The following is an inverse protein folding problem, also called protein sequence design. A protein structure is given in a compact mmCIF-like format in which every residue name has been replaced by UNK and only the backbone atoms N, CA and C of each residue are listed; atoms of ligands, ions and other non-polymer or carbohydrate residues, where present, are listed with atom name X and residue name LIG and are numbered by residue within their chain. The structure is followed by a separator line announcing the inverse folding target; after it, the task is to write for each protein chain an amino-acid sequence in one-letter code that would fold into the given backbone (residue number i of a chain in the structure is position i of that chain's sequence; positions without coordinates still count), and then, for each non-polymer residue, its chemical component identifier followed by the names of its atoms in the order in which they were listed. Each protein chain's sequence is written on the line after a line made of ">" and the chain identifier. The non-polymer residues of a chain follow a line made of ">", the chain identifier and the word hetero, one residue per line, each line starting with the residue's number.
data_IF_346859923775
#
_entry.id   IF_346859923775
#
_cell.length_a   1.000
_cell.length_b   1.000
_cell.length_c   1.000
_cell.angle_alpha   90.00
_cell.angle_beta   90.00
_cell.angle_gamma   90.00
#
_symmetry.space_group_name_H-M   'P 1'
#
loop_
_entity.id
_entity.type
_entity.pdbx_description
1 polymer ?
#
# COMPACT_ATOMS: atom_id res chain seq x y z
N UNK A 1 68.30 35.24 4.78
CA UNK A 1 67.08 33.95 5.39
C UNK A 1 65.87 34.70 4.25
N UNK A 2 65.80 33.73 3.23
CA UNK A 2 64.86 33.72 2.17
C UNK A 2 63.67 32.55 2.80
N UNK A 3 62.29 32.94 3.05
CA UNK A 3 61.12 32.07 2.60
C UNK A 3 61.10 31.27 1.41
N UNK A 4 61.07 30.14 1.64
CA UNK A 4 60.84 29.46 0.27
C UNK A 4 59.48 29.45 -0.06
N UNK A 5 58.43 29.50 -1.26
CA UNK A 5 57.55 29.27 -1.36
C UNK A 5 57.04 27.76 -2.00
N UNK A 6 56.12 27.14 -1.78
CA UNK A 6 55.75 25.64 -2.20
C UNK A 6 54.16 26.09 -2.40
N UNK A 7 54.31 26.00 -3.94
CA UNK A 7 53.16 25.72 -4.88
C UNK A 7 53.11 24.57 -4.91
N UNK A 8 51.59 23.68 -4.71
CA UNK A 8 51.90 21.91 -5.01
C UNK A 8 50.43 22.43 -5.60
N UNK A 9 49.65 21.22 -6.70
CA UNK A 9 48.76 20.94 -7.20
C UNK A 9 47.98 20.15 -6.35
N UNK A 10 47.26 20.35 -5.99
CA UNK A 10 45.47 19.35 -5.59
C UNK A 10 45.18 18.78 -6.93
N UNK A 11 45.71 17.97 -7.21
CA UNK A 11 44.57 16.76 -7.94
C UNK A 11 43.62 15.92 -7.52
N UNK A 12 42.59 16.62 -8.11
CA UNK A 12 41.11 16.01 -7.89
C UNK A 12 41.22 14.72 -8.70
N UNK A 13 41.36 14.01 -8.10
CA UNK A 13 41.03 12.56 -8.18
C UNK A 13 39.20 11.96 -8.10
N UNK A 14 38.39 12.56 -9.72
CA UNK A 14 37.64 11.54 -9.24
C UNK A 14 38.12 10.16 -9.36
N UNK A 15 37.03 9.75 -8.56
CA UNK A 15 37.43 7.90 -8.04
C UNK A 15 36.17 7.47 -8.68
N UNK A 16 36.46 7.30 -10.06
CA UNK A 16 35.09 6.32 -10.67
C UNK A 16 34.94 5.11 -10.23
N UNK A 17 33.51 4.98 -9.60
CA UNK A 17 33.55 3.87 -9.25
C UNK A 17 32.71 2.81 -10.16
N UNK A 18 34.00 1.99 -10.53
CA UNK A 18 32.89 1.32 -11.97
C UNK A 18 31.53 0.21 -11.03
N UNK A 19 30.53 0.28 -11.76
CA UNK A 19 29.31 -0.82 -11.58
C UNK A 19 29.94 -2.22 -11.46
N UNK A 20 30.12 -2.85 -10.16
CA UNK A 20 30.77 -4.10 -9.88
C UNK A 20 29.83 -5.06 -10.81
N UNK A 21 30.46 -6.10 -11.52
CA UNK A 21 29.62 -6.68 -11.90
C UNK A 21 29.19 -7.77 -10.73
N UNK A 22 27.88 -8.05 -10.52
CA UNK A 22 27.81 -9.25 -9.87
C UNK A 22 27.26 -10.49 -9.75
N UNK A 23 27.89 -10.99 -11.31
CA UNK A 23 27.98 -12.38 -11.68
C UNK A 23 28.98 -13.15 -11.14
N UNK A 24 29.16 -12.72 -9.26
CA UNK A 24 29.70 -14.28 -8.97
C UNK A 24 28.44 -14.95 -8.55
N UNK A 25 29.01 -16.50 -8.50
CA UNK A 25 28.36 -17.53 -8.29
C UNK A 25 27.85 -17.23 -6.13
N UNK A 26 26.80 -17.04 -6.25
CA UNK A 26 26.05 -16.75 -4.94
C UNK A 26 26.24 -18.33 -4.27
N UNK A 27 27.21 -18.30 -3.55
CA UNK A 27 27.30 -19.64 -2.49
C UNK A 27 26.25 -19.79 -2.01
N UNK A 28 25.64 -21.14 -2.20
CA UNK A 28 24.07 -21.51 -2.00
C UNK A 28 23.73 -21.33 -0.66
N UNK A 29 23.23 -20.48 -0.58
CA UNK A 29 22.52 -20.31 1.23
C UNK A 29 22.18 -21.18 1.73
N UNK A 30 22.88 -21.98 2.57
CA UNK A 30 22.87 -22.60 3.63
C UNK A 30 21.00 -23.07 4.18
N UNK A 31 20.24 -24.01 3.64
CA UNK A 31 19.40 -23.54 3.99
C UNK A 31 18.91 -23.80 5.12
N UNK A 32 18.41 -23.02 6.23
CA UNK A 32 18.74 -22.95 7.57
C UNK A 32 16.71 -23.11 8.20
N UNK A 33 17.29 -24.20 9.08
CA UNK A 33 16.01 -24.39 10.26
C UNK A 33 15.33 -23.30 10.96
N UNK A 34 14.28 -23.10 10.61
CA UNK A 34 13.55 -21.71 10.98
C UNK A 34 13.83 -21.97 12.92
N UNK A 35 14.14 -20.36 13.13
CA UNK A 35 14.45 -20.89 15.30
C UNK A 35 13.06 -19.93 15.26
N UNK A 36 12.64 -20.77 16.66
CA UNK A 36 11.61 -20.16 17.60
C UNK A 36 12.33 -19.47 18.29
N UNK A 37 11.38 -18.01 19.11
CA UNK A 37 11.93 -17.09 19.68
C UNK A 37 10.83 -16.72 20.54
N UNK A 38 10.69 -16.77 22.00
CA UNK A 38 9.62 -16.28 23.02
C UNK A 38 9.71 -15.17 22.87
N UNK A 39 8.09 -14.97 22.97
CA UNK A 39 7.65 -13.77 23.11
C UNK A 39 7.74 -12.56 21.32
N UNK A 40 8.37 -13.49 20.72
CA UNK A 40 8.29 -13.00 19.04
C UNK A 40 7.96 -14.16 17.92
N UNK A 41 7.88 -15.07 18.23
CA UNK A 41 7.56 -15.81 17.18
C UNK A 41 8.55 -16.81 16.56
N UNK A 42 8.53 -17.43 15.26
CA UNK A 42 9.46 -17.88 14.39
C UNK A 42 10.74 -16.78 13.42
N UNK A 43 11.56 -16.98 13.29
CA UNK A 43 12.61 -16.32 12.25
C UNK A 43 12.60 -17.32 11.36
N UNK A 44 12.25 -16.78 10.06
CA UNK A 44 12.24 -18.09 8.63
C UNK A 44 13.46 -17.48 7.97
N UNK A 45 14.18 -15.98 7.89
CA UNK A 45 14.85 -15.49 6.99
C UNK A 45 15.75 -15.03 7.52
N UNK A 46 15.99 -14.32 8.37
CA UNK A 46 16.77 -13.57 9.57
C UNK A 46 17.70 -14.84 10.12
N UNK A 47 19.01 -14.12 10.14
CA UNK A 47 20.33 -15.10 10.97
C UNK A 47 20.12 -14.21 12.19
N UNK A 48 19.61 -15.41 13.41
CA UNK A 48 19.57 -15.22 15.24
C UNK A 48 21.03 -14.31 15.66
N UNK A 49 22.31 -15.12 14.71
CA UNK A 49 23.09 -14.67 15.46
C UNK A 49 23.31 -13.46 14.74
N UNK A 50 23.40 -12.89 13.90
CA UNK A 50 23.53 -11.75 13.57
C UNK A 50 23.08 -10.54 14.20
N UNK A 51 21.52 -10.68 14.28
CA UNK A 51 20.13 -9.86 14.85
C UNK A 51 20.96 -10.26 16.50
N UNK A 52 21.28 -11.00 17.05
CA UNK A 52 21.90 -11.18 18.13
C UNK A 52 23.18 -10.48 18.44
N UNK A 53 24.16 -10.59 18.09
CA UNK A 53 24.93 -9.41 17.68
C UNK A 53 25.01 -8.29 17.42
N UNK A 54 23.84 -7.58 16.90
CA UNK A 54 23.65 -6.00 16.34
C UNK A 54 23.31 -5.65 17.61
N UNK A 55 22.24 -6.36 18.38
CA UNK A 55 22.21 -6.01 19.89
C UNK A 55 22.76 -5.84 20.91
N UNK A 56 24.24 -6.70 20.73
CA UNK A 56 24.97 -7.16 21.81
C UNK A 56 24.25 -7.68 23.04
N UNK A 57 23.61 -8.10 22.76
CA UNK A 57 22.17 -9.08 23.57
C UNK A 57 22.71 -11.34 23.64
N UNK A 58 22.39 -11.45 24.91
CA UNK A 58 22.23 -12.91 24.90
C UNK A 58 20.39 -13.32 24.30
N UNK A 59 20.29 -14.23 23.95
CA UNK A 59 19.14 -14.76 23.45
C UNK A 59 17.97 -14.84 24.68
N UNK A 60 18.14 -15.28 26.04
CA UNK A 60 17.49 -15.09 27.11
C UNK A 60 17.74 -13.42 27.26
N UNK A 61 18.18 -12.60 27.10
CA UNK A 61 17.99 -11.55 27.46
C UNK A 61 16.92 -11.20 26.34
N UNK A 62 17.10 -10.87 24.83
CA UNK A 62 16.40 -10.55 24.29
C UNK A 62 15.20 -11.12 23.99
N UNK A 63 15.08 -12.23 24.57
CA UNK A 63 13.36 -12.65 24.94
C UNK A 63 12.89 -12.34 26.13
N UNK A 64 13.59 -12.20 26.90
CA UNK A 64 12.70 -11.23 28.04
C UNK A 64 12.55 -10.19 27.94
N UNK A 65 13.75 -9.27 27.23
CA UNK A 65 12.49 -7.97 26.60
C UNK A 65 11.37 -7.62 25.50
N UNK A 66 11.59 -8.78 24.91
CA UNK A 66 10.13 -9.51 24.15
C UNK A 66 8.81 -9.56 24.75
N UNK A 67 9.19 -10.68 26.17
CA UNK A 67 7.83 -11.17 26.59
C UNK A 67 6.96 -10.53 27.46
N UNK A 68 6.02 -10.74 28.19
CA UNK A 68 5.46 -9.51 28.96
C UNK A 68 6.27 -9.53 30.39
N UNK A 69 6.23 -7.92 30.52
CA UNK A 69 7.25 -7.29 31.52
C UNK A 69 6.22 -6.36 32.27
N UNK A 70 7.18 -5.38 33.54
CA UNK A 70 6.97 -4.54 33.92
C UNK A 70 6.53 -3.01 33.06
N UNK A 71 6.99 -3.32 32.15
CA UNK A 71 7.11 -2.14 31.15
C UNK A 71 6.11 -2.59 29.97
N UNK A 72 5.64 -3.87 30.17
CA UNK A 72 4.79 -3.56 28.77
C UNK A 72 4.13 -4.98 28.96
N UNK A 73 2.70 -4.65 28.99
CA UNK A 73 2.00 -5.47 29.20
C UNK A 73 1.15 -6.56 28.16
N UNK A 74 1.39 -6.58 27.22
CA UNK A 74 1.58 -7.49 26.15
C UNK A 74 3.09 -8.32 25.52
N UNK A 75 3.44 -9.30 24.59
CA UNK A 75 4.06 -9.43 24.56
C UNK A 75 4.78 -9.07 22.84
N UNK A 76 5.62 -9.04 22.44
CA UNK A 76 6.32 -8.35 21.07
C UNK A 76 5.76 -8.33 20.08
N UNK A 77 5.00 -9.71 19.88
CA UNK A 77 4.18 -10.15 18.74
C UNK A 77 2.29 -9.92 18.56
N UNK A 78 2.33 -9.08 20.04
CA UNK A 78 1.18 -8.59 20.04
C UNK A 78 1.58 -7.22 19.33
N UNK A 79 2.53 -6.47 19.15
CA UNK A 79 2.69 -5.02 19.02
C UNK A 79 2.04 -4.65 18.11
N UNK A 80 1.37 -3.58 17.89
CA UNK A 80 1.52 -2.66 16.63
C UNK A 80 2.39 -2.70 15.18
N UNK A 81 3.55 -2.66 15.61
CA UNK A 81 4.73 -2.48 14.76
C UNK A 81 4.56 -4.12 13.49
N UNK A 82 4.91 -5.09 14.33
CA UNK A 82 4.78 -6.64 14.08
C UNK A 82 2.74 -6.78 13.35
N UNK A 83 2.31 -5.75 13.55
CA UNK A 83 0.56 -6.23 13.39
C UNK A 83 0.78 -5.94 11.68
N UNK A 84 1.56 -4.71 11.36
CA UNK A 84 1.44 -4.06 10.11
C UNK A 84 2.74 -5.00 9.24
N UNK A 85 3.57 -5.25 9.26
CA UNK A 85 4.32 -6.24 9.11
C UNK A 85 3.66 -7.61 8.68
N UNK A 86 2.59 -7.85 9.45
CA UNK A 86 2.40 -9.41 8.89
C UNK A 86 1.01 -9.08 7.99
N UNK A 87 0.07 -7.98 8.05
CA UNK A 87 -0.19 -7.70 7.00
C UNK A 87 0.63 -7.43 5.70
N UNK A 88 1.44 -7.19 5.70
CA UNK A 88 2.47 -6.63 4.14
C UNK A 88 2.62 -8.23 4.38
N UNK A 89 3.44 -8.88 4.61
CA UNK A 89 3.84 -10.87 4.37
C UNK A 89 2.20 -11.01 3.75
N UNK A 90 1.63 -10.50 4.18
CA UNK A 90 -0.10 -11.55 3.54
C UNK A 90 -0.72 -10.61 2.63
N UNK A 91 -0.53 -9.38 2.61
CA UNK A 91 -0.81 -9.02 1.33
C UNK A 91 0.09 -9.36 0.01
N UNK A 92 1.80 -9.29 0.34
CA UNK A 92 2.70 -9.55 -0.57
C UNK A 92 2.81 -11.00 -1.07
N UNK A 93 2.56 -12.48 -0.09
CA UNK A 93 2.21 -13.23 -0.44
C UNK A 93 1.25 -13.52 -1.15
N UNK A 94 0.33 -12.97 -1.39
CA UNK A 94 -0.92 -12.98 -2.04
C UNK A 94 -0.82 -12.08 -3.37
N UNK A 95 -0.36 -11.54 -3.50
CA UNK A 95 -0.12 -10.55 -4.93
C UNK A 95 1.20 -11.53 -5.38
N UNK A 96 2.14 -12.16 -5.10
CA UNK A 96 2.75 -13.60 -5.46
C UNK A 96 1.59 -14.33 -5.99
N UNK A 97 1.15 -14.61 -5.48
CA UNK A 97 0.50 -15.95 -5.85
C UNK A 97 -0.81 -15.63 -6.86
N UNK A 98 -1.30 -14.04 -7.03
CA UNK A 98 -2.26 -14.02 -7.96
C UNK A 98 -1.53 -13.52 -9.49
N UNK A 99 0.00 -13.03 -9.33
CA UNK A 99 1.05 -13.09 -10.30
C UNK A 99 0.87 -13.83 -10.91
N UNK A 100 1.53 -15.31 -10.37
CA UNK A 100 1.88 -16.64 -10.62
C UNK A 100 1.16 -16.85 -11.30
N UNK A 101 -0.42 -17.03 -10.97
CA UNK A 101 -1.85 -17.41 -11.47
C UNK A 101 -2.15 -16.79 -12.76
N UNK A 102 -1.66 -15.84 -12.33
CA UNK A 102 -2.44 -14.75 -13.88
C UNK A 102 -1.12 -15.25 -14.92
N UNK A 103 0.38 -15.39 -14.76
CA UNK A 103 1.50 -15.91 -15.71
C UNK A 103 0.56 -17.05 -16.03
N UNK A 104 0.34 -18.06 -15.39
CA UNK A 104 -0.14 -19.37 -15.82
C UNK A 104 -1.30 -19.69 -16.89
N UNK A 105 -2.28 -18.36 -16.29
CA UNK A 105 -3.95 -18.45 -17.25
C UNK A 105 -3.12 -17.99 -18.86
N UNK A 106 -2.20 -16.77 -18.38
CA UNK A 106 -1.94 -16.09 -19.96
C UNK A 106 -0.83 -17.65 -20.46
N UNK A 107 -0.26 -18.17 -20.25
CA UNK A 107 1.19 -19.40 -20.62
C UNK A 107 0.36 -20.22 -21.56
N UNK A 108 -1.10 -20.48 -20.76
CA UNK A 108 -2.08 -21.47 -21.68
C UNK A 108 -2.94 -20.87 -22.42
N UNK A 109 -2.42 -19.96 -22.95
CA UNK A 109 -3.22 -19.54 -24.30
C UNK A 109 -4.25 -18.74 -24.18
N UNK A 110 -4.47 -18.39 -22.90
CA UNK A 110 -5.82 -17.30 -22.99
C UNK A 110 -5.23 -16.03 -22.84
N UNK A 111 -6.47 -14.91 -23.11
CA UNK A 111 -5.90 -14.20 -23.35
C UNK A 111 -6.03 -13.20 -21.77
N UNK A 112 -4.98 -12.21 -21.56
CA UNK A 112 -4.97 -11.57 -20.11
C UNK A 112 -6.15 -10.13 -20.35
N UNK A 113 -7.30 -10.34 -19.43
CA UNK A 113 -8.81 -10.30 -19.70
C UNK A 113 -8.70 -8.96 -19.28
N UNK A 114 -9.69 -8.06 -18.89
CA UNK A 114 -9.63 -6.78 -18.03
C UNK A 114 -9.60 -6.85 -16.60
N UNK A 115 -10.66 -7.90 -16.06
CA UNK A 115 -11.02 -8.02 -14.86
C UNK A 115 -9.25 -8.23 -14.00
N UNK A 116 -8.64 -8.92 -14.49
CA UNK A 116 -7.06 -9.31 -14.32
C UNK A 116 -6.26 -8.69 -14.64
N UNK A 117 -6.39 -7.45 -15.30
CA UNK A 117 -5.54 -6.36 -14.90
C UNK A 117 -5.79 -5.32 -13.73
N UNK A 118 -7.56 -5.11 -13.87
CA UNK A 118 -8.35 -4.29 -13.04
C UNK A 118 -7.73 -4.93 -11.95
N UNK A 119 -7.37 -6.07 -11.37
CA UNK A 119 -7.65 -6.54 -9.72
C UNK A 119 -6.01 -6.89 -9.25
N UNK A 120 -4.83 -7.17 -10.45
CA UNK A 120 -3.13 -6.34 -10.54
C UNK A 120 -3.12 -5.09 -10.09
N UNK A 121 -4.09 -3.99 -10.88
CA UNK A 121 -3.51 -2.47 -10.35
C UNK A 121 -4.21 -2.04 -9.24
N UNK A 122 -5.86 -2.75 -8.87
CA UNK A 122 -5.89 -2.07 -7.15
C UNK A 122 -5.22 -2.84 -6.13
N UNK A 123 -4.41 -3.91 -6.18
CA UNK A 123 -3.83 -4.93 -5.40
C UNK A 123 -2.36 -4.47 -5.05
N UNK A 124 -1.99 -3.87 -6.21
CA UNK A 124 -0.43 -3.69 -6.04
C UNK A 124 -0.39 -2.18 -5.64
N UNK A 125 -1.86 -1.16 -6.41
CA UNK A 125 -1.08 0.31 -5.81
C UNK A 125 -1.73 0.44 -4.09
N UNK A 126 -2.67 -0.35 -3.47
CA UNK A 126 -3.41 -0.49 -1.86
C UNK A 126 -1.71 -0.83 -1.37
N UNK A 127 -1.08 -2.29 -1.83
CA UNK A 127 -0.26 -2.48 -1.39
C UNK A 127 1.25 -1.75 -1.26
N UNK A 128 1.27 -0.99 -2.63
CA UNK A 128 2.36 -0.02 -2.25
C UNK A 128 2.29 1.17 -1.47
N UNK A 129 1.10 1.72 -1.66
CA UNK A 129 0.19 3.21 -0.68
C UNK A 129 1.01 2.72 0.51
N UNK A 130 0.57 1.28 1.36
CA UNK A 130 0.52 1.05 2.63
C UNK A 130 1.92 0.46 3.36
N UNK A 131 3.06 0.22 2.11
CA UNK A 131 4.00 0.16 2.27
C UNK A 131 5.13 1.58 2.50
N UNK A 132 4.68 2.24 1.43
CA UNK A 132 5.48 3.63 1.33
C UNK A 132 5.26 4.33 2.62
N UNK A 133 3.55 4.50 3.23
CA UNK A 133 3.61 5.10 4.08
C UNK A 133 3.86 4.45 5.45
N UNK A 134 4.28 3.01 5.95
CA UNK A 134 4.85 2.11 7.13
C UNK A 134 6.07 2.62 6.58
N UNK A 135 6.92 2.47 5.83
CA UNK A 135 8.23 3.16 5.90
C UNK A 135 8.25 4.31 6.49
N UNK A 136 7.53 5.02 5.79
CA UNK A 136 7.39 7.09 6.86
C UNK A 136 7.23 6.74 8.07
N UNK A 137 6.64 5.91 8.48
CA UNK A 137 6.12 6.07 10.00
C UNK A 137 7.70 5.61 10.47
N UNK A 138 7.68 4.55 10.00
CA UNK A 138 9.31 3.83 10.81
C UNK A 138 10.19 5.20 10.76
N UNK A 139 10.71 5.10 9.79
CA UNK A 139 11.62 6.46 9.69
C UNK A 139 11.36 7.93 10.28
N UNK A 140 10.53 8.08 10.03
CA UNK A 140 9.85 9.64 10.44
C UNK A 140 9.28 10.06 11.83
N UNK A 141 9.14 8.58 11.86
CA UNK A 141 7.91 8.43 13.62
C UNK A 141 8.94 7.69 14.59
N UNK A 142 8.85 6.77 14.39
CA UNK A 142 9.25 5.53 15.20
C UNK A 142 10.75 5.61 15.44
N UNK A 143 11.84 5.58 14.44
CA UNK A 143 13.31 5.41 14.45
C UNK A 143 13.58 6.80 14.64
N UNK A 144 13.39 8.09 14.62
CA UNK A 144 13.72 9.66 14.70
C UNK A 144 13.42 9.78 16.61
N UNK A 145 12.40 9.05 16.84
CA UNK A 145 12.32 8.91 18.41
C UNK A 145 12.93 8.16 18.82
N UNK A 146 13.27 6.62 18.86
CA UNK A 146 13.84 6.00 19.44
C UNK A 146 15.42 6.68 19.56
N UNK A 147 15.96 7.11 18.36
CA UNK A 147 17.50 7.45 18.02
C UNK A 147 17.63 8.85 19.22
N UNK A 148 16.68 9.34 20.19
CA UNK A 148 17.04 10.07 20.99
C UNK A 148 17.24 9.59 22.56
N UNK A 149 17.02 8.30 22.86
CA UNK A 149 17.70 7.40 23.99
C UNK A 149 18.47 5.91 23.10
N UNK A 150 18.74 5.48 22.20
CA UNK A 150 19.05 4.25 21.71
C UNK A 150 20.08 4.76 19.96
N UNK A 151 21.05 4.03 20.06
CA UNK A 151 21.84 4.23 18.33
C UNK A 151 20.85 3.24 17.88
N UNK A 152 20.27 3.34 16.87
CA UNK A 152 20.02 2.10 15.74
C UNK A 152 20.79 1.71 15.08
N UNK A 153 20.78 0.12 15.04
CA UNK A 153 21.80 -0.28 14.32
C UNK A 153 21.38 0.22 12.75
N UNK A 154 22.01 0.48 11.98
CA UNK A 154 22.61 0.97 10.09
C UNK A 154 21.11 -0.04 9.42
N UNK A 155 21.81 -1.03 10.05
CA UNK A 155 20.85 -2.55 9.06
C UNK A 155 19.25 -2.75 9.28
N UNK A 156 18.80 -1.57 9.90
CA UNK A 156 16.99 -1.33 9.97
C UNK A 156 16.65 -0.19 8.85
N UNK A 157 17.50 0.71 8.09
CA UNK A 157 17.18 1.22 7.15
C UNK A 157 18.16 0.86 5.61
N UNK A 158 18.88 0.24 5.71
CA UNK A 158 19.78 -0.14 4.98
C UNK A 158 19.28 -0.90 3.55
N UNK A 159 17.66 -1.52 3.64
CA UNK A 159 17.04 -1.97 2.26
C UNK A 159 15.91 -1.24 1.65
N UNK A 160 15.76 0.09 3.13
CA UNK A 160 14.47 0.36 2.25
C UNK A 160 15.02 1.24 1.10
N UNK A 161 16.34 1.94 0.68
CA UNK A 161 16.13 2.31 -0.74
C UNK A 161 16.01 1.24 -1.83
N UNK A 162 16.62 0.08 -1.73
CA UNK A 162 16.47 -1.04 -2.66
C UNK A 162 14.55 -1.24 -2.70
N UNK A 163 14.09 -1.54 -1.67
CA UNK A 163 12.76 -1.94 -1.66
C UNK A 163 11.92 -0.56 -2.22
N UNK A 164 12.06 0.62 -1.76
CA UNK A 164 11.18 1.48 -2.24
C UNK A 164 11.20 1.70 -4.23
N UNK A 165 12.90 1.70 -4.62
CA UNK A 165 12.89 1.39 -6.01
C UNK A 165 12.46 0.11 -6.38
N UNK A 166 12.05 -0.65 -5.98
CA UNK A 166 11.35 -2.39 -6.61
C UNK A 166 9.67 -1.85 -6.33
N UNK A 167 9.22 -1.53 -5.53
CA UNK A 167 8.04 -0.74 -6.00
C UNK A 167 7.55 0.11 -6.73
N UNK A 168 8.65 0.93 -6.58
CA UNK A 168 8.26 2.24 -8.18
C UNK A 168 8.26 1.39 -9.48
N UNK A 169 9.02 0.16 -9.46
CA UNK A 169 9.09 -0.56 -10.97
C UNK A 169 8.21 -1.31 -11.01
N UNK A 170 7.37 -1.88 -10.17
CA UNK A 170 6.28 -2.46 -9.71
C UNK A 170 4.80 -1.98 -10.30
N UNK A 171 5.26 -0.84 -9.55
CA UNK A 171 3.82 0.07 -9.71
C UNK A 171 3.64 0.49 -11.29
N UNK A 172 4.81 1.21 -11.74
CA UNK A 172 5.08 1.41 -13.48
C UNK A 172 4.77 0.61 -14.16
N UNK A 173 5.30 -0.46 -13.85
CA UNK A 173 4.64 -2.26 -15.06
C UNK A 173 3.41 -2.79 -14.61
N UNK A 174 2.82 -2.55 -13.81
CA UNK A 174 1.07 -2.57 -13.25
C UNK A 174 0.17 -1.06 -13.82
N UNK A 175 0.30 -0.57 -13.72
CA UNK A 175 0.04 0.63 -14.85
C UNK A 175 -0.18 0.85 -15.79
N UNK A 176 1.16 0.23 -16.25
CA UNK A 176 1.27 -0.15 -17.84
C UNK A 176 0.28 -1.92 -18.62
N UNK A 177 0.36 -2.26 -17.78
CA UNK A 177 -0.71 -3.85 -17.69
C UNK A 177 -2.04 -3.51 -18.72
N UNK A 178 -1.97 -3.93 -19.78
CA UNK A 178 -3.56 -3.81 -21.28
C UNK A 178 -4.13 -5.15 -20.96
N UNK A 179 -5.09 -5.65 -21.10
CA UNK A 179 -6.06 -6.58 -21.70
C UNK A 179 -5.87 -7.09 -23.23
N UNK A 180 -5.58 -7.77 -23.34
CA UNK A 180 -5.49 -8.26 -24.66
C UNK A 180 -4.31 -9.96 -24.94
N UNK A 181 -4.59 -10.16 -26.45
CA UNK A 181 -3.64 -11.73 -26.78
C UNK A 181 -2.69 -11.88 -25.64
N UNK A 182 -2.59 -13.20 -25.30
CA UNK A 182 -1.66 -14.18 -24.53
C UNK A 182 0.00 -14.31 -25.00
N UNK A 183 0.10 -14.35 -25.90
CA UNK A 183 1.33 -14.28 -26.84
C UNK A 183 2.37 -12.66 -26.45
N UNK A 184 1.35 -11.64 -26.28
CA UNK A 184 1.89 -10.07 -26.46
C UNK A 184 1.89 -10.14 -24.92
N UNK A 185 1.37 -10.53 -24.15
CA UNK A 185 0.81 -10.23 -22.82
C UNK A 185 1.94 -11.13 -21.83
N UNK A 186 2.05 -12.31 -21.92
CA UNK A 186 3.26 -13.10 -21.03
C UNK A 186 4.51 -13.11 -20.59
N UNK A 187 5.19 -12.35 -21.60
CA UNK A 187 6.14 -11.91 -21.05
C UNK A 187 6.39 -10.63 -19.56
N UNK A 188 4.90 -9.79 -20.30
CA UNK A 188 4.66 -8.23 -19.24
C UNK A 188 4.23 -9.18 -18.39
N UNK A 189 3.53 -9.73 -17.49
CA UNK A 189 3.12 -10.49 -16.43
C UNK A 189 4.12 -11.48 -16.00
N UNK A 190 4.70 -12.01 -16.74
CA UNK A 190 6.04 -13.01 -15.91
C UNK A 190 7.16 -12.11 -15.26
N UNK A 191 7.20 -10.83 -16.11
CA UNK A 191 8.23 -9.94 -15.94
C UNK A 191 7.65 -9.07 -14.15
N UNK A 192 6.10 -8.72 -14.27
CA UNK A 192 6.07 -8.59 -12.67
C UNK A 192 5.38 -9.63 -11.91
N UNK A 193 5.36 -10.95 -12.32
CA UNK A 193 5.47 -12.00 -10.82
C UNK A 193 7.29 -11.93 -10.79
N UNK A 194 7.95 -12.50 -11.36
CA UNK A 194 9.63 -11.86 -11.14
C UNK A 194 10.17 -10.69 -10.09
N UNK A 195 9.37 -9.71 -10.06
CA UNK A 195 9.50 -8.22 -9.74
C UNK A 195 9.18 -8.56 -8.47
N UNK A 196 7.85 -9.46 -8.21
CA UNK A 196 7.21 -9.46 -6.66
C UNK A 196 7.62 -10.11 -5.99
N UNK A 197 8.41 -11.60 -6.28
CA UNK A 197 9.33 -12.58 -5.81
C UNK A 197 10.56 -11.96 -5.25
N UNK A 198 10.95 -11.27 -6.34
CA UNK A 198 12.39 -10.33 -5.59
C UNK A 198 11.88 -9.08 -4.48
N UNK A 199 10.53 -8.94 -4.49
CA UNK A 199 10.69 -8.20 -3.28
C UNK A 199 10.19 -8.49 -2.41
N UNK A 200 9.98 -9.63 -2.16
CA UNK A 200 9.27 -10.55 -1.67
C UNK A 200 10.42 -11.32 -0.87
N UNK A 201 11.87 -11.54 -1.68
CA UNK A 201 12.64 -11.90 -1.44
C UNK A 201 13.40 -10.75 -0.10
N UNK A 202 13.50 -9.67 -0.46
CA UNK A 202 13.94 -8.71 0.31
C UNK A 202 13.19 -8.22 1.24
N UNK A 203 11.76 -8.17 0.99
CA UNK A 203 11.13 -7.37 2.18
C UNK A 203 10.65 -8.33 3.49
N UNK A 204 10.94 -9.85 3.35
CA UNK A 204 10.78 -10.94 4.64
C UNK A 204 11.96 -10.79 5.28
N UNK A 205 13.09 -10.50 4.94
CA UNK A 205 14.41 -11.17 5.98
C UNK A 205 14.57 -9.60 6.56
N UNK A 206 14.22 -8.18 5.85
CA UNK A 206 13.91 -7.14 6.35
C UNK A 206 13.28 -6.90 7.35
N UNK A 207 11.66 -7.07 7.05
CA UNK A 207 10.61 -7.14 8.33
C UNK A 207 11.09 -7.91 9.68
N UNK A 208 11.62 -9.33 9.69
CA UNK A 208 11.82 -10.23 10.59
C UNK A 208 13.37 -9.05 11.06
N UNK A 209 14.12 -8.78 10.54
CA UNK A 209 15.20 -8.22 11.40
C UNK A 209 14.67 -7.03 11.94
N UNK A 210 13.71 -6.17 11.64
CA UNK A 210 12.98 -4.96 12.40
C UNK A 210 12.49 -5.37 13.01
N UNK A 211 11.45 -6.22 13.09
CA UNK A 211 10.66 -6.59 14.27
C UNK A 211 11.48 -7.34 15.58
N UNK A 212 12.77 -8.39 15.27
CA UNK A 212 13.57 -8.31 16.41
C UNK A 212 14.36 -7.46 16.66
N UNK A 213 14.85 -7.00 16.10
CA UNK A 213 16.20 -6.00 16.37
C UNK A 213 15.27 -4.80 16.84
N UNK A 214 14.59 -4.15 16.11
CA UNK A 214 13.73 -2.70 16.75
C UNK A 214 12.98 -3.03 17.75
N UNK A 215 12.02 -3.77 18.08
CA UNK A 215 11.13 -4.66 19.29
C UNK A 215 12.18 -4.62 20.38
N UNK A 216 12.93 -5.38 20.48
CA UNK A 216 14.11 -5.46 21.47
C UNK A 216 14.50 -3.93 22.09
N UNK A 217 14.91 -3.70 21.05
CA UNK A 217 15.61 -1.92 21.04
C UNK A 217 14.27 -0.95 21.86
N UNK A 218 13.52 -1.26 21.26
CA UNK A 218 12.07 -0.82 21.79
C UNK A 218 11.86 -0.95 23.20
N UNK A 219 11.76 -2.20 23.49
CA UNK A 219 11.08 -2.61 25.28
C UNK A 219 12.31 -2.71 25.90
N UNK A 220 12.97 -2.36 25.66
CA UNK A 220 14.19 -2.39 26.47
C UNK A 220 14.43 -1.43 26.94
N UNK A 221 14.18 -0.37 26.23
CA UNK A 221 14.57 1.08 26.43
C UNK A 221 13.55 2.53 26.70
N UNK A 222 12.07 1.34 26.37
CA UNK A 222 11.57 3.05 26.39
C UNK A 222 9.73 1.80 27.23
N UNK A 223 8.70 2.42 27.71
CA UNK A 223 7.49 2.06 28.60
C UNK A 223 6.60 2.13 27.51
N UNK A 224 5.88 1.22 27.34
CA UNK A 224 4.19 1.12 26.80
C UNK A 224 3.77 2.75 26.79
N UNK A 225 3.73 3.16 27.95
CA UNK A 225 3.42 4.87 28.50
C UNK A 225 3.92 5.54 26.95
N UNK A 226 5.84 5.14 26.89
CA UNK A 226 6.46 6.47 26.15
C UNK A 226 5.93 6.22 24.91
N UNK A 227 5.91 4.71 24.50
CA UNK A 227 5.79 4.65 23.05
C UNK A 227 4.06 5.28 22.80
N UNK A 228 3.09 5.35 23.39
CA UNK A 228 1.67 5.29 22.88
C UNK A 228 2.12 7.23 22.34
N UNK A 229 2.91 8.01 22.77
CA UNK A 229 3.24 9.23 22.09
C UNK A 229 3.35 9.17 20.12
N UNK A 230 4.58 8.45 19.80
CA UNK A 230 4.79 8.19 18.72
C UNK A 230 3.38 7.66 17.70
N UNK A 231 2.89 6.46 18.37
CA UNK A 231 1.99 5.97 17.99
C UNK A 231 0.76 6.89 18.26
N UNK A 232 0.34 7.63 18.94
CA UNK A 232 -1.02 8.29 18.85
C UNK A 232 -0.61 9.58 17.31
N UNK A 233 0.53 9.97 17.13
CA UNK A 233 1.08 10.57 15.74
C UNK A 233 0.40 9.95 14.62
N UNK A 234 1.21 8.59 15.08
CA UNK A 234 0.60 7.54 13.51
C UNK A 234 -0.82 7.66 13.50
N UNK A 235 -1.35 6.86 14.76
CA UNK A 235 -2.88 6.77 14.59
C UNK A 235 -3.63 7.76 13.92
N UNK A 236 -3.34 9.07 14.03
CA UNK A 236 -4.33 10.12 13.63
C UNK A 236 -3.92 10.37 12.09
N UNK A 237 -3.14 9.51 11.60
CA UNK A 237 -3.03 9.35 10.02
C UNK A 237 -3.61 8.46 9.14
N UNK A 238 -3.26 7.34 9.98
CA UNK A 238 -4.29 6.28 9.63
C UNK A 238 -5.79 6.16 9.31
N UNK A 239 -6.25 5.85 8.16
CA UNK A 239 -7.77 5.98 7.47
C UNK A 239 -8.04 5.01 8.03
N UNK A 240 -9.20 4.35 7.36
CA UNK A 240 -10.45 3.46 7.59
C UNK A 240 -9.73 2.24 6.70
N UNK A 241 -9.30 2.89 5.61
CA UNK A 241 -8.65 1.68 4.54
C UNK A 241 -7.19 0.98 5.30
N UNK A 242 -6.37 1.96 5.74
CA UNK A 242 -5.35 1.69 6.32
C UNK A 242 -5.32 0.63 7.59
N UNK A 243 -6.34 1.09 8.04
CA UNK A 243 -6.84 -0.12 9.35
C UNK A 243 -7.52 -1.58 8.71
N UNK A 244 -7.85 -1.40 7.45
CA UNK A 244 -8.39 -2.46 6.89
C UNK A 244 -7.53 -3.40 6.41
N UNK A 245 -6.52 -2.62 5.50
CA UNK A 245 -5.17 -3.37 5.29
C UNK A 245 -4.70 -4.27 6.33
N UNK A 246 -3.98 -3.49 7.62
CA UNK A 246 -3.47 -3.94 8.77
C UNK A 246 -4.50 -5.14 9.45
N UNK A 247 -5.76 -5.27 9.33
CA UNK A 247 -6.68 -6.10 9.65
C UNK A 247 -6.89 -7.50 8.95
N UNK A 248 -6.15 -7.51 7.57
CA UNK A 248 -7.00 -8.02 6.44
C UNK A 248 -6.33 -9.96 6.68
N UNK A 249 -5.09 -9.76 7.45
CA UNK A 249 -4.44 -11.17 7.91
C UNK A 249 -5.16 -12.18 9.10
N UNK A 250 -6.14 -11.06 9.84
CA UNK A 250 -6.70 -10.87 11.39
C UNK A 250 -8.08 -11.48 10.99
N UNK A 251 -8.30 -12.95 12.15
CA UNK A 251 -10.13 -12.92 11.67
C UNK A 251 -10.91 -12.01 12.82
N UNK A 252 -11.81 -12.36 12.73
CA UNK A 252 -12.76 -11.32 13.18
C UNK A 252 -12.30 -10.41 14.87
N UNK A 253 -12.17 -11.75 15.64
CA UNK A 253 -11.82 -11.29 16.93
C UNK A 253 -10.42 -10.61 16.66
N UNK A 254 -9.68 -11.22 16.28
CA UNK A 254 -8.06 -10.60 16.68
C UNK A 254 -8.05 -9.35 16.02
N UNK A 255 -9.18 -8.65 15.02
CA UNK A 255 -9.60 -7.32 14.55
C UNK A 255 -9.69 -6.85 15.71
N UNK A 256 -11.31 -7.10 16.54
CA UNK A 256 -11.43 -6.58 17.15
C UNK A 256 -10.64 -6.27 18.69
N UNK A 257 -9.89 -7.25 18.82
CA UNK A 257 -8.82 -6.21 19.72
C UNK A 257 -7.74 -5.82 19.65
N UNK A 258 -7.33 -5.99 18.06
CA UNK A 258 -6.07 -4.79 17.96
C UNK A 258 -6.95 -3.48 18.17
N UNK A 259 -8.21 -3.33 17.30
CA UNK A 259 -8.85 -2.49 17.31
C UNK A 259 -9.15 -1.28 18.82
N UNK A 260 -9.65 -2.19 19.85
CA UNK A 260 -9.68 -1.65 21.34
C UNK A 260 -8.31 -1.70 21.89
N UNK A 261 -7.58 -1.88 21.73
CA UNK A 261 -6.21 -2.04 21.65
C UNK A 261 -5.29 0.07 21.20
N UNK A 262 -5.79 0.04 19.97
CA UNK A 262 -6.04 1.32 19.55
C UNK A 262 -6.72 2.28 20.14
N UNK A 263 -7.32 1.83 21.22
CA UNK A 263 -8.59 2.70 21.63
C UNK A 263 -9.80 3.10 21.32
N UNK A 264 -10.43 2.33 20.20
CA UNK A 264 -12.00 2.41 19.64
C UNK A 264 -12.64 1.42 20.84
N UNK A 265 -13.20 2.42 21.13
CA UNK A 265 -14.98 2.35 22.16
C UNK A 265 -15.39 0.61 21.63
N UNK A 266 -15.97 -0.02 22.54
CA UNK A 266 -16.74 -1.61 20.98
C UNK A 266 -17.84 -1.22 20.58
N UNK A 267 -18.70 -0.01 21.01
CA UNK A 267 -19.66 0.52 19.99
C UNK A 267 -19.19 1.18 18.67
N UNK A 268 -18.13 1.70 18.73
CA UNK A 268 -17.49 2.37 17.53
C UNK A 268 -17.01 1.54 16.77
N UNK A 269 -16.22 0.59 17.16
CA UNK A 269 -15.49 -0.67 17.06
C UNK A 269 -16.77 -1.82 16.21
N UNK A 270 -17.76 -2.00 16.60
CA UNK A 270 -18.59 -3.21 16.40
C UNK A 270 -19.57 -2.40 15.22
N UNK A 271 -19.91 -1.11 14.99
CA UNK A 271 -21.28 -0.10 14.36
C UNK A 271 -20.16 0.50 13.32
N UNK A 272 -18.75 0.56 13.39
CA UNK A 272 -18.28 1.70 12.47
C UNK A 272 -17.07 0.95 11.55
N UNK A 273 -16.38 0.81 12.62
CA UNK A 273 -14.57 0.34 12.17
C UNK A 273 -15.23 -1.07 11.09
N UNK A 274 -15.57 -2.23 11.78
CA UNK A 274 -15.50 -2.98 11.66
C UNK A 274 -16.05 -3.25 10.47
N UNK A 275 -17.44 -2.66 9.85
CA UNK A 275 -18.58 -2.95 8.49
C UNK A 275 -17.67 -2.03 7.79
N UNK A 276 -16.86 -0.92 7.98
CA UNK A 276 -15.96 -0.57 7.40
C UNK A 276 -14.89 -1.60 6.05
N UNK A 277 -14.07 -1.82 7.44
CA UNK A 277 -13.40 -2.87 7.12
C UNK A 277 -13.40 -3.48 6.39
N UNK A 278 -14.85 -4.79 6.54
CA UNK A 278 -15.23 -5.87 5.91
C UNK A 278 -15.52 -5.46 4.39
N UNK A 279 -15.97 -4.13 4.23
CA UNK A 279 -16.70 -3.73 2.89
C UNK A 279 -15.26 -3.61 1.92
N UNK A 280 -14.09 -3.07 2.55
CA UNK A 280 -12.91 -2.72 2.35
C UNK A 280 -12.06 -4.32 1.35
N UNK A 281 -12.53 -5.25 2.56
CA UNK A 281 -11.87 -6.57 2.29
C UNK A 281 -12.73 -7.56 1.58
N UNK A 282 -13.63 -7.01 1.21
CA UNK A 282 -14.48 -7.61 0.42
C UNK A 282 -14.30 -7.73 -0.85
N UNK A 283 -14.03 -6.03 -1.57
CA UNK A 283 -13.53 -5.66 -2.13
C UNK A 283 -12.16 -6.02 -2.95
N UNK A 284 -10.99 -6.08 -1.98
CA UNK A 284 -9.97 -6.34 -2.23
C UNK A 284 -9.50 -7.95 -2.08
N UNK A 285 -10.43 -8.63 -0.97
CA UNK A 285 -10.60 -9.65 -0.91
C UNK A 285 -11.24 -10.43 -2.04
N UNK A 286 -12.29 -10.41 -2.81
CA UNK A 286 -12.79 -10.35 -4.07
C UNK A 286 -11.73 -10.72 -4.82
N UNK A 287 -10.42 -9.18 -5.77
CA UNK A 287 -9.64 -9.05 -6.25
C UNK A 287 -8.37 -10.31 -6.12
N UNK A 288 -8.39 -10.49 -5.12
CA UNK A 288 -7.62 -12.03 -4.65
C UNK A 288 -8.17 -13.20 -4.83
N UNK A 289 -9.43 -13.50 -4.22
CA UNK A 289 -9.86 -14.67 -4.67
C UNK A 289 -10.12 -14.65 -6.72
N UNK A 290 -10.45 -14.06 -6.99
CA UNK A 290 -10.63 -13.66 -8.55
C UNK A 290 -9.09 -14.11 -9.33
N UNK A 291 -8.12 -13.64 -9.07
CA UNK A 291 -6.48 -13.34 -9.67
C UNK A 291 -6.25 -15.02 -9.10
N UNK A 292 -6.12 -15.47 -7.64
CA UNK A 292 -5.54 -16.50 -7.41
C UNK A 292 -6.25 -18.09 -7.59
N UNK A 293 -7.57 -17.48 -8.26
CA UNK A 293 -8.16 -18.73 -8.75
C UNK A 293 -8.06 -18.76 -10.03
N UNK A 294 -8.05 -17.70 -10.90
CA UNK A 294 -7.99 -17.32 -11.99
C UNK A 294 -9.10 -17.84 -12.67
N UNK A 295 -10.31 -17.11 -11.97
CA UNK A 295 -11.88 -17.45 -12.24
C UNK A 295 -12.49 -15.98 -11.68
N UNK A 296 -12.91 -15.51 -12.42
CA UNK A 296 -13.63 -13.78 -12.10
C UNK A 296 -15.45 -14.64 -11.87
N UNK A 297 -15.72 -13.99 -10.64
CA UNK A 297 -17.41 -13.43 -10.50
C UNK A 297 -18.30 -13.23 -11.59
N UNK A 298 -19.47 -13.26 -11.29
CA UNK A 298 -20.45 -12.55 -12.16
C UNK A 298 -20.32 -11.22 -12.32
N UNK A 299 -19.95 -10.61 -11.30
CA UNK A 299 -19.81 -8.82 -11.08
C UNK A 299 -18.78 -8.62 -12.28
N UNK A 300 -17.64 -9.18 -11.81
CA UNK A 300 -16.80 -8.80 -12.77
C UNK A 300 -16.49 -8.94 -14.56
N UNK A 301 -17.57 -10.12 -14.85
CA UNK A 301 -17.62 -10.61 -16.26
C UNK A 301 -18.76 -9.01 -16.40
N UNK A 302 -19.63 -9.40 -15.51
CA UNK A 302 -20.97 -7.90 -16.18
C UNK A 302 -20.10 -6.42 -16.25
N UNK A 303 -19.15 -5.99 -15.62
CA UNK A 303 -18.19 -4.87 -15.61
C UNK A 303 -17.37 -5.10 -16.46
N UNK A 304 -16.94 -6.27 -16.97
CA UNK A 304 -15.97 -6.19 -18.57
C UNK A 304 -16.71 -5.38 -19.63
N UNK A 305 -18.17 -6.48 -19.76
CA UNK A 305 -19.19 -6.65 -20.78
C UNK A 305 -19.45 -5.45 -21.13
N UNK A 306 -19.70 -4.48 -19.60
CA UNK A 306 -20.30 -2.75 -19.93
C UNK A 306 -18.88 -2.06 -20.04
N UNK A 307 -17.85 -2.24 -19.80
CA UNK A 307 -16.57 -1.76 -20.73
C UNK A 307 -16.56 -1.77 -22.16
N UNK A 308 -16.52 -2.77 -22.32
CA UNK A 308 -16.41 -3.40 -23.98
C UNK A 308 -17.58 -2.39 -24.74
N UNK A 309 -18.53 -2.68 -24.14
CA UNK A 309 -19.84 -1.32 -24.83
C UNK A 309 -19.76 -0.33 -24.60
N UNK A 310 -18.91 0.28 -23.89
CA UNK A 310 -18.17 2.01 -23.52
C UNK A 310 -17.30 2.40 -24.65
N UNK A 311 -16.42 1.23 -24.65
CA UNK A 311 -15.56 1.55 -25.75
C UNK A 311 -15.78 1.03 -27.17
N UNK A 312 -16.74 0.56 -27.44
CA UNK A 312 -17.17 0.35 -28.58
C UNK A 312 -17.70 1.64 -29.43
N UNK A 313 -18.55 2.45 -28.27
CA UNK A 313 -19.37 3.34 -28.36
C UNK A 313 -18.65 4.70 -28.51
N UNK A 314 -17.21 5.10 -27.99
CA UNK A 314 -16.50 5.72 -28.11
C UNK A 314 -16.06 5.51 -29.39
N UNK A 315 -15.23 4.42 -29.78
CA UNK A 315 -14.88 4.07 -31.07
C UNK A 315 -15.22 4.52 -32.22
N UNK A 316 -16.62 4.65 -32.57
CA UNK A 316 -17.42 5.29 -33.44
C UNK A 316 -17.73 6.77 -33.51
N UNK A 317 -17.97 7.28 -31.89
CA UNK A 317 -17.90 8.48 -31.83
C UNK A 317 -16.84 9.39 -32.07
N UNK A 318 -15.42 8.92 -32.21
CA UNK A 318 -14.22 9.39 -32.64
C UNK A 318 -13.89 9.19 -34.07
N UNK A 319 -14.60 7.77 -34.38
CA UNK A 319 -14.49 7.25 -35.42
C UNK A 319 -15.35 8.30 -36.92
N UNK A 320 -16.62 9.16 -36.07
CA UNK A 320 -17.49 9.93 -36.60
C UNK A 320 -16.99 11.50 -36.85
N UNK A 321 -16.60 11.67 -35.76
CA UNK A 321 -15.86 13.18 -35.59
C UNK A 321 -14.65 13.37 -36.84
N UNK A 322 -13.55 12.53 -36.14
CA UNK A 322 -12.39 12.05 -37.34
C UNK A 322 -13.03 12.26 -38.83
N UNK A 323 -14.09 11.76 -39.16
CA UNK A 323 -14.77 11.37 -40.70
C UNK A 323 -15.36 13.35 -41.30
N UNK A 324 -15.65 13.65 -40.06
CA UNK A 324 -16.51 15.53 -40.14
C UNK A 324 -15.21 16.36 -40.18
N UNK A 325 -14.00 15.98 -39.61
CA UNK A 325 -13.11 16.97 -39.54
C UNK A 325 -12.30 17.02 -40.78
N UNK A 326 -12.14 15.86 -41.56
CA UNK A 326 -11.55 15.66 -42.65
C UNK A 326 -12.46 16.02 -43.52
N UNK A 327 -14.13 16.20 -43.70
CA UNK A 327 -14.73 16.44 -44.85
C UNK A 327 -15.33 17.68 -44.69
N UNK A 328 -14.81 18.37 -43.27
CA UNK A 328 -14.53 20.13 -43.28
C UNK A 328 -13.11 20.46 -43.97
N UNK A 329 -12.10 20.18 -43.79
CA UNK A 329 -11.20 20.34 -44.21
C UNK A 329 -10.98 20.15 -45.63
N UNK A 330 -11.30 19.18 -45.97
CA UNK A 330 -12.06 19.04 -47.81
C UNK A 330 -12.46 19.98 -48.32
N UNK A 331 -13.59 20.45 -47.74
CA UNK A 331 -14.65 21.66 -48.48
C UNK A 331 -13.86 23.32 -48.12
N UNK A 332 -12.26 22.91 -46.91
CA UNK A 332 -12.27 24.19 -47.08
C UNK A 332 -10.79 24.65 -47.80
N UNK A 333 -10.68 23.58 -48.63
CA UNK A 333 -9.77 23.21 -50.02
C UNK A 333 -10.04 24.08 -50.69
N UNK A 334 -11.50 23.25 -51.45
CA UNK A 334 -12.12 24.01 -52.07
C UNK A 334 -12.79 25.45 -52.67
N UNK A 335 -12.51 26.11 -51.26
CA UNK A 335 -12.68 27.49 -51.29
C UNK A 335 -11.11 28.32 -51.20
N UNK A 336 -9.91 27.60 -51.37
CA UNK A 336 -9.11 28.62 -51.12
C UNK A 336 -8.22 28.05 -53.25
N UNK A 337 -9.47 28.77 -54.10
CA UNK A 337 -9.13 28.78 -55.47
C UNK A 337 -6.98 29.46 -55.38
N UNK A 338 -6.43 28.62 -56.93
CA UNK A 338 -5.25 29.54 -56.57
C UNK A 338 -5.19 31.29 -57.24
N UNK A 339 -4.77 31.83 -56.09
CA UNK A 339 -5.10 33.03 -55.70
C UNK A 339 -3.69 33.85 -55.07
N UNK A 340 -2.70 34.10 -55.75
CA UNK A 340 -1.75 34.82 -55.48
C UNK A 340 -0.62 35.19 -54.50
N UNK A 341 0.24 34.05 -54.74
CA UNK A 341 1.76 34.38 -53.46
C UNK A 341 2.19 35.51 -53.78
N UNK A 342 1.91 36.87 -53.34
CA UNK A 342 2.82 38.17 -53.20
C UNK A 342 2.87 38.63 -52.09
N UNK A 343 3.99 39.08 -51.45
CA UNK A 343 4.72 40.08 -50.99
C UNK A 343 4.64 40.12 -49.44
N UNK A 344 6.07 40.29 -48.83
CA UNK A 344 5.73 41.55 -47.30
C UNK A 344 6.39 39.73 -46.35
N UNK A 345 7.86 39.45 -45.55
CA UNK A 345 8.19 41.07 -45.08
C UNK A 345 8.21 40.90 -43.84
N UNK A 346 9.30 40.42 -43.09
CA UNK A 346 10.50 41.18 -42.15
C UNK A 346 9.86 41.49 -41.12
N UNK A 347 10.51 41.36 -39.70
CA UNK A 347 10.45 41.03 -38.47
C UNK A 347 10.92 40.97 -37.28
N UNK A 348 12.40 40.73 -36.93
CA UNK A 348 12.80 40.45 -36.05
C UNK A 348 12.67 41.55 -34.80
N UNK A 349 12.57 41.15 -34.18
CA UNK A 349 12.38 41.77 -32.33
C UNK A 349 12.23 40.35 -31.44
N UNK A 350 13.13 40.43 -29.95
CA UNK A 350 14.03 41.34 -29.92
C UNK A 350 13.23 41.82 -28.36
N UNK A 351 13.77 41.27 -27.34
CA UNK A 351 13.28 41.74 -26.02
C UNK A 351 13.80 40.92 -25.14
N UNK A 352 14.45 41.30 -24.37
CA UNK A 352 15.36 41.25 -23.36
C UNK A 352 14.99 41.74 -22.05
N UNK A 353 14.87 41.37 -20.93
CA UNK A 353 14.60 41.52 -19.71
C UNK A 353 13.56 41.23 -18.70
N UNK A 354 13.86 41.12 -17.49
CA UNK A 354 15.31 41.44 -16.22
C UNK A 354 14.49 41.18 -15.00
N UNK A 355 15.34 40.78 -14.21
CA UNK A 355 15.58 40.28 -13.14
C UNK A 355 14.62 41.31 -12.07
N UNK A 356 14.21 40.81 -11.05
CA UNK A 356 14.05 41.27 -9.98
C UNK A 356 13.74 40.37 -8.78
N UNK A 357 15.40 40.22 -7.47
CA UNK A 357 15.32 39.81 -6.36
C UNK A 357 14.23 40.54 -5.68
N UNK A 358 13.51 39.93 -4.63
CA UNK A 358 12.89 40.84 -3.85
C UNK A 358 12.22 39.83 -2.37
N UNK A 359 12.84 39.99 -1.40
CA UNK A 359 12.01 39.61 -0.21
C UNK A 359 11.62 38.31 0.38
N UNK A 360 12.10 37.66 1.35
CA UNK A 360 11.96 37.13 2.44
C UNK A 360 11.14 37.96 3.65
N UNK A 361 10.25 37.50 4.33
CA UNK A 361 9.60 38.08 5.08
C UNK A 361 8.46 36.93 5.93
N UNK A 362 8.24 36.82 7.06
CA UNK A 362 7.49 35.45 7.45
C UNK A 362 6.00 36.00 7.50
N UNK A 363 5.24 34.66 6.99
CA UNK A 363 3.72 35.49 7.13
C UNK A 363 3.39 34.17 7.98
N UNK A 364 2.79 34.10 9.17
CA UNK A 364 2.03 33.62 10.65
C UNK A 364 0.50 32.64 9.67
N UNK A 365 0.64 31.83 10.43
CA UNK A 365 -1.16 30.86 10.41
C UNK A 365 -2.09 31.63 9.50
N UNK A 366 -1.88 30.37 8.48
CA UNK A 366 -3.74 30.56 8.32
C UNK A 366 -3.97 29.09 7.94
N UNK A 367 -4.92 29.14 8.85
CA UNK A 367 -5.89 27.66 8.37
C UNK A 367 -6.16 26.96 7.60
N UNK A 368 -6.26 26.36 6.95
CA UNK A 368 -6.76 25.45 5.87
C UNK A 368 -7.84 24.51 6.03
N UNK A 369 -8.94 25.05 6.34
CA UNK A 369 -10.35 24.07 5.81
C UNK A 369 -10.28 23.36 4.70
N UNK A 370 -9.68 22.54 4.05
CA UNK A 370 -10.63 21.68 3.20
C UNK A 370 -11.69 21.57 2.34
N UNK A 371 -12.50 22.03 1.55
CA UNK A 371 -14.23 22.03 1.03
C UNK A 371 -13.71 20.89 0.71
N UNK A 372 -14.77 20.13 0.79
CA UNK A 372 -14.34 18.63 0.38
C UNK A 372 -15.93 18.59 -0.56
N UNK A 373 -16.20 19.06 -1.82
CA UNK A 373 -17.23 18.83 -2.98
C UNK A 373 -16.64 18.25 -3.92
N UNK A 374 -16.63 17.65 -4.19
CA UNK A 374 -16.41 16.86 -5.61
C UNK A 374 -17.14 15.45 -5.57
N UNK A 375 -17.39 14.83 -7.15
CA UNK A 375 -18.78 14.23 -6.94
C UNK A 375 -19.07 12.87 -6.43
N UNK A 376 -20.03 12.70 -5.49
CA UNK A 376 -20.16 10.96 -6.05
C UNK A 376 -21.32 11.02 -7.44
N UNK A 377 -21.01 9.68 -7.79
CA UNK A 377 -21.52 8.98 -8.85
C UNK A 377 -21.71 7.41 -8.54
N UNK A 378 -23.02 7.15 -8.22
CA UNK A 378 -23.86 5.94 -8.38
C UNK A 378 -22.79 4.74 -7.43
N UNK A 379 -23.58 4.10 -6.58
CA UNK A 379 -24.84 3.34 -6.90
C UNK A 379 -25.96 3.76 -5.41
N UNK A 380 -27.02 3.71 -6.16
CA UNK A 380 -28.42 3.42 -5.38
C UNK A 380 -28.80 1.94 -5.88
N UNK A 381 -29.00 0.94 -5.45
CA UNK A 381 -30.32 -0.14 -4.96
C UNK A 381 -31.50 -0.28 -3.57
N UNK A 382 -31.85 0.19 -3.52
CA UNK A 382 -33.14 -0.31 -2.73
C UNK A 382 -33.53 -1.48 -3.30
N UNK A 383 -34.37 -2.54 -2.53
CA UNK A 383 -35.45 -3.12 -2.66
C UNK A 383 -35.48 -4.17 -1.01
N UNK A 384 -36.87 -4.88 -1.19
CA UNK A 384 -37.00 -4.87 0.63
C UNK A 384 -37.85 -6.36 0.04
N UNK A 385 -37.86 -7.37 1.26
CA UNK A 385 -38.62 -8.02 1.34
C UNK A 385 -39.44 -9.53 0.13
N UNK A 386 -39.08 -10.46 0.27
CA UNK A 386 -40.60 -11.47 0.42
C UNK A 386 -40.18 -12.71 1.14
N UNK A 387 -40.63 -13.34 2.10
CA UNK A 387 -40.75 -14.73 2.33
C UNK A 387 -41.11 -15.96 1.52
N UNK A 388 -40.26 -17.20 1.60
CA UNK A 388 -41.01 -18.56 2.05
C UNK A 388 -41.57 -19.28 2.07
N UNK A 389 -41.78 -20.36 1.56
CA UNK A 389 -41.47 -21.73 2.79
C UNK A 389 -41.04 -23.17 1.81
N UNK A 390 -40.18 -24.19 2.15
CA UNK A 390 -40.58 -25.31 1.96
C UNK A 390 -39.58 -26.86 2.22
N UNK A 391 -39.85 -27.51 2.95
CA UNK A 391 -38.94 -28.96 3.87
C UNK A 391 -37.97 -28.61 4.80
N UNK A 392 -38.42 -29.29 6.14
CA UNK A 392 -38.88 -30.22 6.58
C UNK A 392 -38.48 -31.11 7.40
N UNK A 393 -38.33 -30.87 8.82
CA UNK A 393 -38.25 -32.33 9.55
C UNK A 393 -37.64 -31.69 11.09
N UNK A 394 -38.33 -32.83 12.14
CA UNK A 394 -38.55 -32.28 13.36
C UNK A 394 -37.73 -32.28 14.47
N UNK A 395 -38.42 -31.97 15.49
CA UNK A 395 -38.07 -31.97 17.35
C UNK A 395 -36.34 -32.12 17.50
N UNK A 396 -36.04 -30.90 18.86
CA UNK A 396 -35.82 -31.33 20.13
C UNK A 396 -36.23 -30.19 20.81
N UNK A 397 -36.61 -29.98 21.99
CA UNK A 397 -36.98 -28.85 22.78
C UNK A 397 -35.70 -28.81 24.09
N UNK A 398 -35.21 -27.80 23.56
CA UNK A 398 -34.64 -27.10 25.56
C UNK A 398 -35.41 -25.75 25.80
N UNK A 399 -36.60 -25.66 26.77
CA UNK A 399 -37.06 -24.89 27.32
C UNK A 399 -36.53 -24.06 28.41
N UNK A 400 -36.51 -23.20 29.09
CA UNK A 400 -36.71 -22.48 30.40
C UNK A 400 -35.48 -21.59 30.40
N UNK A 401 -36.33 -20.37 30.25
CA UNK A 401 -36.67 -19.16 30.71
C UNK A 401 -34.97 -18.20 31.55
N UNK A 402 -34.96 -17.34 30.97
CA UNK A 402 -34.55 -15.90 31.85
C UNK A 402 -35.26 -14.66 31.15
N UNK A 403 -36.09 -14.34 31.95
CA UNK A 403 -36.86 -13.50 32.30
C UNK A 403 -36.63 -11.83 32.38
N UNK A 404 -37.00 -10.36 32.42
CA UNK A 404 -37.17 -9.56 32.81
C UNK A 404 -35.63 -8.89 32.80
N UNK A 405 -35.27 -7.79 31.79
CA UNK A 405 -35.38 -6.09 32.69
C UNK A 405 -35.06 -5.72 31.36
N UNK A 406 -36.47 -4.72 30.43
CA UNK A 406 -36.29 -3.66 29.85
C UNK A 406 -37.83 -2.69 29.61
N UNK A 407 -37.48 -2.06 30.19
CA UNK A 407 -38.03 -0.35 30.35
C UNK A 407 -37.37 0.64 30.79
N UNK A 408 -37.26 1.74 30.56
CA UNK A 408 -37.51 3.01 31.12
C UNK A 408 -36.67 4.21 30.55
N UNK A 409 -37.12 4.82 29.31
CA UNK A 409 -37.31 5.65 29.04
C UNK A 409 -36.30 7.08 28.06
N UNK A 410 -37.54 7.14 26.88
CA UNK A 410 -38.19 8.05 27.01
C UNK A 410 -38.43 9.47 26.51
N UNK A 411 -38.18 10.28 25.41
CA UNK A 411 -38.67 11.33 25.09
C UNK A 411 -37.74 12.49 24.67
N UNK A 412 -37.01 13.01 23.66
CA UNK A 412 -37.83 14.36 23.53
C UNK A 412 -38.15 14.48 21.72
N UNK A 413 -39.06 15.53 20.96
CA UNK A 413 -38.64 16.07 20.28
C UNK A 413 -39.99 17.08 20.18
N UNK A 414 -39.48 18.60 19.35
CA UNK A 414 -40.01 19.43 19.33
C UNK A 414 -40.36 20.15 20.42
N UNK A 415 -39.39 21.81 19.88
CA UNK A 415 -40.22 22.91 19.36
C UNK A 415 -40.00 24.23 19.98
N UNK A 416 -39.56 25.16 19.02
CA UNK A 416 -39.14 26.77 19.37
C UNK A 416 -38.46 27.16 18.79
N UNK A 417 -39.90 27.47 17.36
CA UNK A 417 -39.50 29.01 16.63
C UNK A 417 -40.79 30.16 17.21
N UNK A 418 -39.95 31.41 17.59
CA UNK A 418 -40.83 32.24 17.64
C UNK A 418 -40.21 33.85 17.06
#
# INVERSE_FOLDING_TARGET
>A
MSPGSVDGPVANGASTMSPGSVDGPVSPEEERDPVMVAGFGTLHHSNLDLALAQLGMTLEEAESALGTNDKWSFPGYACGWRQHHDAIRFALDRLVEAAARTKEVVASGQPLALWQVSGLQLLVKDFCDFADAHSEHEEEIFYRWMKRRVELPVCLTADHGDIERLLTRIEVRVKLLRPGPAPDKLESVAKLHSRLVSLRELMLPHMELEEFVSLVLLRTHFTEKEAKTPERREKRRLTRHDLAFVGRSMNTANKKTMLQRLGASRLFTKLVLLPAMLRDDATVGLAFRELTTGRPTPASLEAEAAFEESGAARGQQDGARGLREQGQRERGREKEGPGGREGGGGGEGGGEGGGKEGGEGPDEGKELRPDLRGPAGYYALKHRQARDPACGGPNRAWDSTAEVCCRCFGGCMNACGA
#
